data_IF_017037952030
#
_entry.id   IF_017037952030
#
_cell.length_a   1.000
_cell.length_b   1.000
_cell.length_c   1.000
_cell.angle_alpha   90.00
_cell.angle_beta   90.00
_cell.angle_gamma   90.00
#
_symmetry.space_group_name_H-M   'P 1'
#
loop_
_entity.id
_entity.type
_entity.pdbx_description
1 polymer ?
#
# COMPACT_ATOMS: atom_id res chain seq x y z
N UNK A 1 26.80 -22.34 20.06
CA UNK A 1 25.83 -23.15 19.76
C UNK A 1 24.47 -22.70 19.12
N UNK A 2 24.05 -23.79 18.11
CA UNK A 2 23.07 -23.54 17.26
C UNK A 2 22.26 -22.71 18.21
N UNK A 3 21.78 -23.81 19.25
CA UNK A 3 20.41 -23.83 19.77
C UNK A 3 20.26 -22.06 20.40
N UNK A 4 21.60 -22.00 20.96
CA UNK A 4 21.65 -20.53 21.85
C UNK A 4 21.70 -19.59 20.94
N UNK A 5 22.43 -19.69 19.32
CA UNK A 5 21.40 -18.69 18.97
C UNK A 5 20.13 -18.47 18.67
N UNK A 6 19.63 -19.73 17.95
CA UNK A 6 17.70 -19.37 18.10
C UNK A 6 17.55 -18.71 19.85
N UNK A 7 17.83 -19.32 20.72
CA UNK A 7 16.96 -18.67 21.98
C UNK A 7 17.29 -17.32 21.74
N UNK A 8 18.57 -16.53 21.41
CA UNK A 8 18.60 -15.76 21.49
C UNK A 8 18.38 -14.69 20.60
N UNK A 9 18.57 -15.11 19.22
CA UNK A 9 17.73 -14.54 18.38
C UNK A 9 15.86 -14.69 18.61
N UNK A 10 15.53 -15.25 19.34
CA UNK A 10 13.66 -15.24 19.33
C UNK A 10 13.50 -14.53 20.78
N UNK A 11 14.62 -14.53 21.22
CA UNK A 11 14.13 -13.11 22.69
C UNK A 11 14.46 -11.73 22.24
N UNK A 12 15.65 -11.11 21.26
CA UNK A 12 15.87 -10.35 20.95
C UNK A 12 14.52 -9.94 19.61
N UNK A 13 14.19 -10.99 18.90
CA UNK A 13 13.20 -10.49 18.05
C UNK A 13 11.46 -10.57 18.68
N UNK A 14 11.52 -11.23 20.02
CA UNK A 14 9.74 -10.77 20.23
C UNK A 14 10.10 -9.94 21.41
N UNK A 15 10.90 -9.00 22.10
CA UNK A 15 10.90 -8.40 23.04
C UNK A 15 11.65 -7.19 22.61
N UNK A 16 12.99 -7.10 21.74
CA UNK A 16 13.29 -5.56 21.24
C UNK A 16 13.31 -5.52 20.01
N UNK A 17 13.40 -5.85 18.85
CA UNK A 17 13.49 -5.52 17.23
C UNK A 17 13.04 -6.73 16.57
N UNK A 18 12.17 -6.39 15.60
CA UNK A 18 11.72 -7.38 14.74
C UNK A 18 11.80 -6.75 13.09
N UNK A 19 12.77 -7.06 11.91
CA UNK A 19 12.83 -6.93 10.93
C UNK A 19 11.50 -7.33 10.33
N UNK A 20 10.82 -6.17 9.67
CA UNK A 20 9.82 -6.35 8.61
C UNK A 20 10.13 -5.80 6.85
N UNK A 21 9.37 -6.02 5.86
CA UNK A 21 9.49 -5.85 4.17
C UNK A 21 8.54 -5.27 4.61
N UNK A 22 8.34 -3.93 3.78
CA UNK A 22 7.22 -2.91 3.30
C UNK A 22 6.70 -3.67 1.99
N UNK A 23 5.42 -4.57 2.23
CA UNK A 23 4.72 -4.77 0.72
C UNK A 23 3.64 -4.18 0.06
N UNK A 24 3.25 -3.23 0.20
CA UNK A 24 2.24 -2.12 -0.50
C UNK A 24 2.30 -1.25 -0.03
N UNK A 25 2.30 -0.11 -1.13
CA UNK A 25 2.00 1.61 -1.43
C UNK A 25 1.67 2.48 -0.31
N UNK A 26 1.01 1.52 0.54
CA UNK A 26 0.06 2.45 1.60
C UNK A 26 0.71 3.61 2.26
N UNK A 27 1.76 4.00 2.19
CA UNK A 27 2.65 4.68 2.73
C UNK A 27 3.69 4.93 2.10
N UNK A 28 3.46 4.99 0.74
CA UNK A 28 4.44 5.54 -0.31
C UNK A 28 5.19 7.25 -0.15
N UNK A 29 5.81 7.35 -0.63
CA UNK A 29 6.52 8.41 -0.32
C UNK A 29 7.14 8.61 0.82
N UNK A 30 6.40 7.93 1.88
CA UNK A 30 7.02 7.71 3.47
C UNK A 30 8.18 6.47 3.65
N UNK A 31 7.53 5.52 3.17
CA UNK A 31 7.92 4.10 3.25
C UNK A 31 7.46 3.57 1.75
N UNK A 32 8.67 2.95 1.12
CA UNK A 32 8.34 2.27 -0.47
C UNK A 32 8.54 0.93 -0.38
N UNK A 33 7.21 0.32 -1.63
CA UNK A 33 7.73 -0.77 -1.41
C UNK A 33 8.95 -2.15 -1.67
N UNK A 34 9.51 -2.72 -0.45
CA UNK A 34 10.64 -3.78 -1.03
C UNK A 34 11.50 -3.02 0.46
N UNK A 35 10.89 -2.00 0.95
CA UNK A 35 12.23 -1.07 2.05
C UNK A 35 11.75 -2.62 3.29
N UNK A 36 12.98 -2.65 3.80
CA UNK A 36 13.54 -3.14 4.97
C UNK A 36 13.39 -2.28 6.05
N UNK A 37 12.81 -2.95 7.33
CA UNK A 37 12.69 -1.62 8.24
C UNK A 37 12.78 -2.79 9.60
N UNK A 38 13.29 -2.29 10.87
CA UNK A 38 13.56 -2.40 11.91
C UNK A 38 12.30 -1.71 13.28
N UNK A 39 11.60 -2.53 13.33
CA UNK A 39 9.68 -2.10 14.21
C UNK A 39 10.57 -2.49 15.73
N UNK A 40 11.19 -1.21 16.81
CA UNK A 40 10.86 -1.77 17.84
C UNK A 40 9.70 -1.82 18.93
N UNK A 41 9.72 -2.85 19.54
CA UNK A 41 9.04 -3.33 20.49
C UNK A 41 9.14 -2.74 21.59
N UNK A 42 10.00 -1.69 22.35
CA UNK A 42 10.46 -1.76 23.43
C UNK A 42 9.37 0.07 23.56
N UNK A 43 9.72 0.85 22.11
CA UNK A 43 8.91 2.20 22.35
C UNK A 43 7.18 1.96 22.73
N UNK A 44 6.70 0.96 22.69
CA UNK A 44 4.75 1.03 23.10
C UNK A 44 4.85 -0.38 23.98
N UNK A 45 5.99 -0.99 24.77
CA UNK A 45 6.04 -1.69 25.57
C UNK A 45 6.25 -3.25 24.74
N UNK A 46 7.14 -4.24 25.18
CA UNK A 46 6.91 -5.36 24.85
C UNK A 46 5.61 -6.36 24.86
N UNK A 47 4.68 -6.87 23.96
CA UNK A 47 3.66 -7.33 24.27
C UNK A 47 4.12 -9.18 24.17
N UNK A 48 3.90 -9.59 25.49
CA UNK A 48 4.59 -11.19 25.80
C UNK A 48 3.46 -11.95 25.15
N UNK A 49 4.09 -12.80 24.22
CA UNK A 49 3.42 -13.83 23.02
C UNK A 49 2.23 -14.30 24.05
N UNK A 50 1.20 -14.44 23.56
CA UNK A 50 -0.17 -14.56 23.95
C UNK A 50 0.02 -16.44 23.64
N UNK A 51 0.60 -16.68 22.35
CA UNK A 51 0.32 -17.99 22.14
C UNK A 51 1.75 -18.78 22.51
N UNK A 52 1.84 -19.86 23.12
CA UNK A 52 2.45 -20.34 24.28
C UNK A 52 3.17 -21.44 23.47
N UNK A 53 2.71 -22.43 22.69
CA UNK A 53 3.16 -22.77 21.74
C UNK A 53 3.11 -22.87 20.21
N UNK A 54 4.70 -21.86 20.31
CA UNK A 54 4.68 -21.69 18.41
C UNK A 54 6.53 -21.59 18.33
N UNK A 55 6.39 -22.14 17.09
CA UNK A 55 7.87 -22.04 16.29
C UNK A 55 8.25 -20.93 16.75
N UNK A 56 9.75 -20.95 17.03
CA UNK A 56 10.33 -19.71 16.95
C UNK A 56 10.42 -18.98 15.95
N UNK A 57 10.74 -17.71 15.73
CA UNK A 57 11.00 -16.79 14.60
C UNK A 57 9.82 -17.12 13.16
N UNK A 58 8.51 -17.76 13.50
CA UNK A 58 8.07 -18.52 12.22
C UNK A 58 6.33 -17.52 12.83
N UNK A 59 5.86 -16.71 12.19
CA UNK A 59 5.25 -16.13 12.45
C UNK A 59 3.76 -16.97 12.20
N UNK A 60 3.60 -17.18 10.99
CA UNK A 60 1.72 -17.75 11.07
C UNK A 60 2.10 -19.26 10.58
N UNK A 61 2.53 -19.85 9.24
CA UNK A 61 2.43 -21.05 8.61
C UNK A 61 4.45 -21.18 8.62
N UNK A 62 4.43 -22.18 8.58
CA UNK A 62 6.07 -22.89 7.85
C UNK A 62 5.99 -23.09 6.55
N UNK A 63 7.08 -22.32 5.87
CA UNK A 63 7.38 -22.09 4.60
C UNK A 63 7.12 -23.34 3.53
N UNK A 64 7.68 -24.73 3.72
CA UNK A 64 7.87 -25.88 3.11
C UNK A 64 6.63 -26.49 2.72
N UNK A 65 5.42 -26.47 4.08
CA UNK A 65 4.38 -27.46 4.46
C UNK A 65 3.23 -26.89 4.54
N UNK A 66 3.22 -25.35 4.56
CA UNK A 66 2.44 -24.33 4.32
C UNK A 66 1.48 -24.98 5.69
N UNK A 67 1.87 -25.69 7.05
CA UNK A 67 1.03 -25.94 7.90
C UNK A 67 1.17 -24.86 8.96
N UNK A 68 0.13 -25.10 10.07
CA UNK A 68 0.28 -23.79 11.07
C UNK A 68 1.69 -23.96 11.86
N UNK A 69 2.12 -22.71 12.38
CA UNK A 69 3.47 -22.60 12.99
C UNK A 69 3.38 -22.60 14.32
N UNK A 70 2.34 -22.55 14.76
CA UNK A 70 1.64 -22.79 16.62
C UNK A 70 0.57 -23.59 16.71
N UNK A 71 -0.12 -23.97 17.96
CA UNK A 71 -1.18 -23.87 18.57
C UNK A 71 -2.16 -23.36 18.90
N UNK A 72 -3.10 -23.27 18.62
CA UNK A 72 -4.18 -22.32 19.14
C UNK A 72 -4.83 -22.08 20.62
N UNK A 73 -4.35 -23.62 21.00
CA UNK A 73 -4.14 -23.23 22.67
C UNK A 73 -3.20 -24.19 23.08
N UNK A 74 -2.88 -24.18 24.50
CA UNK A 74 -3.26 -23.09 25.51
C UNK A 74 -2.92 -21.29 25.23
N UNK A 75 -3.54 -20.22 25.11
CA UNK A 75 -3.46 -18.48 24.95
C UNK A 75 -3.19 -18.32 26.56
N UNK A 76 -2.16 -17.76 26.69
CA UNK A 76 -1.99 -16.76 27.84
C UNK A 76 -2.75 -15.18 27.79
N UNK A 77 -2.72 -15.05 28.90
CA UNK A 77 -3.76 -13.30 29.44
C UNK A 77 -2.54 -12.10 28.21
N UNK A 78 -3.49 -11.09 27.85
CA UNK A 78 -2.90 -9.91 27.06
C UNK A 78 -1.89 -9.53 28.71
N UNK A 79 -0.49 -9.39 27.88
CA UNK A 79 -0.04 -8.16 29.14
C UNK A 79 1.07 -7.84 28.05
N UNK A 80 1.31 -6.51 28.53
CA UNK A 80 2.50 -5.44 27.84
C UNK A 80 3.40 -5.08 28.81
N UNK A 81 4.55 -4.90 27.92
CA UNK A 81 5.54 -4.78 29.28
C UNK A 81 5.52 -3.24 29.04
N UNK A 82 6.14 -2.32 30.22
CA UNK A 82 5.75 -1.08 30.77
C UNK A 82 6.78 -0.42 29.05
N UNK A 83 5.96 0.76 28.63
CA UNK A 83 6.57 1.71 27.59
C UNK A 83 7.57 2.31 28.18
N UNK A 84 8.29 3.16 26.55
CA UNK A 84 8.79 4.37 26.75
C UNK A 84 8.47 5.45 26.53
N UNK A 85 7.62 5.40 25.74
CA UNK A 85 6.43 6.63 25.52
C UNK A 85 5.11 5.85 24.82
N UNK A 86 4.45 6.72 24.74
CA UNK A 86 2.65 6.57 24.15
C UNK A 86 2.73 6.93 22.76
N UNK A 87 1.60 6.33 22.16
CA UNK A 87 1.26 6.80 20.39
C UNK A 87 0.98 8.01 20.57
N UNK A 88 1.69 8.70 19.67
CA UNK A 88 0.94 9.81 19.34
C UNK A 88 0.38 9.95 17.92
N UNK A 89 -0.25 11.57 17.76
CA UNK A 89 -0.65 11.18 16.17
C UNK A 89 0.59 11.42 15.16
N UNK A 90 0.83 10.71 13.91
CA UNK A 90 1.89 10.59 12.68
C UNK A 90 2.77 9.93 13.13
N UNK A 91 2.47 9.07 14.42
CA UNK A 91 3.42 8.14 14.52
C UNK A 91 3.32 6.75 13.41
N UNK A 92 4.94 6.57 13.11
CA UNK A 92 4.14 5.15 11.97
C UNK A 92 4.37 4.23 12.96
N UNK A 93 2.75 3.16 13.19
CA UNK A 93 3.10 2.15 14.08
C UNK A 93 2.33 0.85 13.07
N UNK A 94 3.16 -0.33 14.15
CA UNK A 94 3.00 -1.79 13.31
C UNK A 94 1.99 -2.11 14.47
N UNK A 95 0.74 -2.97 13.93
CA UNK A 95 -0.41 -3.25 14.75
C UNK A 95 -0.80 -4.97 14.12
N UNK A 96 -1.14 -5.85 14.88
CA UNK A 96 -2.00 -6.53 14.19
C UNK A 96 -3.37 -6.81 13.86
N UNK A 97 -3.81 -6.66 12.66
CA UNK A 97 -4.78 -6.55 11.64
C UNK A 97 -6.29 -7.11 13.21
N UNK A 98 -6.96 -6.56 12.84
CA UNK A 98 -8.68 -6.46 14.14
C UNK A 98 -9.24 -7.95 13.64
N UNK A 99 -9.49 -7.80 12.04
CA UNK A 99 -10.04 -8.80 11.74
C UNK A 99 -9.37 -9.84 10.89
N UNK A 100 -8.75 -11.45 10.85
CA UNK A 100 -8.75 -12.10 10.35
C UNK A 100 -9.22 -12.81 9.13
N UNK A 101 -9.81 -11.90 8.20
CA UNK A 101 -10.53 -12.88 7.17
C UNK A 101 -9.85 -13.58 6.11
N UNK A 102 -8.82 -13.44 5.74
CA UNK A 102 -7.87 -14.34 4.59
C UNK A 102 -7.13 -15.30 4.75
N UNK A 103 -6.70 -16.19 4.15
CA UNK A 103 -5.33 -17.13 4.24
C UNK A 103 -4.22 -16.86 4.39
N UNK A 104 -4.35 -15.37 3.33
CA UNK A 104 -2.86 -14.74 2.63
C UNK A 104 -3.49 -13.50 2.87
N UNK A 105 -2.79 -12.68 2.61
CA UNK A 105 -2.51 -11.95 1.74
C UNK A 105 -2.98 -11.50 0.50
N UNK A 106 -4.16 -10.84 0.08
CA UNK A 106 -4.81 -10.51 -1.18
C UNK A 106 -5.30 -12.05 -1.59
N UNK A 107 -5.98 -12.44 -0.68
CA UNK A 107 -6.46 -13.83 -0.73
C UNK A 107 -8.04 -13.35 -1.51
N UNK A 108 -8.83 -13.98 -2.84
CA UNK A 108 -10.00 -13.13 -3.43
C UNK A 108 -10.33 -14.73 -3.46
N UNK A 109 -10.21 -15.93 -2.54
CA UNK A 109 -10.42 -17.29 -2.81
C UNK A 109 -12.21 -17.12 -2.64
N UNK A 110 -12.29 -16.80 -1.74
CA UNK A 110 -14.09 -16.62 -1.67
C UNK A 110 -14.29 -17.59 0.31
N UNK A 111 -12.99 -17.87 0.31
CA UNK A 111 -12.87 -18.81 1.68
C UNK A 111 -13.13 -18.40 2.96
N UNK A 112 -13.94 -19.28 4.09
CA UNK A 112 -14.57 -18.71 5.31
C UNK A 112 -13.26 -18.05 6.20
N UNK A 113 -13.45 -16.95 6.95
CA UNK A 113 -12.75 -16.80 7.65
C UNK A 113 -11.55 -17.24 8.35
N UNK A 114 -10.42 -16.86 8.79
CA UNK A 114 -9.35 -17.85 9.38
C UNK A 114 -9.28 -17.24 10.86
N UNK A 115 -10.00 -17.92 12.05
CA UNK A 115 -9.78 -16.66 13.22
C UNK A 115 -8.60 -17.83 13.63
N UNK A 116 -7.46 -16.52 14.22
CA UNK A 116 -6.23 -16.51 14.61
C UNK A 116 -6.02 -15.67 16.01
N UNK A 117 -5.47 -16.62 16.79
CA UNK A 117 -5.12 -15.40 17.74
C UNK A 117 -4.55 -14.35 17.57
N UNK A 118 -4.48 -13.19 18.26
CA UNK A 118 -4.34 -11.88 17.96
C UNK A 118 -2.55 -11.42 17.57
N UNK A 119 -1.75 -12.28 18.46
CA UNK A 119 -0.46 -12.41 18.67
C UNK A 119 -0.02 -13.08 16.96
N UNK A 120 -1.04 -13.88 16.33
CA UNK A 120 -0.78 -14.47 14.53
C UNK A 120 -1.42 -13.88 13.88
N UNK A 121 -2.62 -13.28 14.24
CA UNK A 121 -2.61 -11.58 13.22
C UNK A 121 -1.74 -11.09 12.33
N UNK A 122 -2.13 -11.13 10.85
CA UNK A 122 -1.01 -10.03 9.59
C UNK A 122 -0.77 -8.96 10.49
N UNK A 123 0.59 -8.94 10.72
CA UNK A 123 1.05 -6.92 10.90
C UNK A 123 0.88 -6.31 9.62
N UNK A 124 0.28 -4.66 10.10
CA UNK A 124 -0.25 -3.73 9.20
C UNK A 124 0.92 -2.79 10.22
N UNK A 125 1.17 -1.56 9.03
CA UNK A 125 1.90 -0.37 9.36
C UNK A 125 1.05 0.21 8.86
N UNK A 126 0.71 1.62 9.59
CA UNK A 126 0.31 2.66 9.05
C UNK A 126 0.72 3.48 10.33
N UNK A 127 0.07 4.99 9.38
CA UNK A 127 -0.19 6.23 10.39
C UNK A 127 -0.90 6.61 11.28
N UNK A 128 -0.40 6.72 12.72
CA UNK A 128 -1.46 7.13 13.67
C UNK A 128 -2.32 8.62 12.88
N UNK A 129 -3.28 8.91 13.17
CA UNK A 129 -3.93 10.18 12.52
C UNK A 129 -4.81 10.40 14.01
N UNK A 130 -5.48 9.68 14.73
CA UNK A 130 -6.46 9.78 15.98
C UNK A 130 -5.60 9.10 17.53
N UNK A 131 -6.16 9.75 18.53
CA UNK A 131 -5.32 8.98 19.68
C UNK A 131 -6.75 8.71 20.35
N UNK A 132 -6.93 8.39 21.56
CA UNK A 132 -8.16 8.02 22.17
C UNK A 132 -8.62 9.25 23.07
N UNK A 133 -10.22 9.49 22.57
CA UNK A 133 -10.55 11.00 23.25
C UNK A 133 -10.62 12.17 21.97
N UNK A 134 -9.84 11.79 21.02
CA UNK A 134 -10.22 12.58 19.83
C UNK A 134 -11.40 12.61 18.80
N UNK A 135 -11.76 13.06 18.30
CA UNK A 135 -12.99 13.70 17.10
C UNK A 135 -12.00 13.47 15.96
N UNK A 136 -12.64 12.09 15.27
CA UNK A 136 -11.59 11.62 13.65
C UNK A 136 -12.80 12.27 12.76
N UNK A 137 -12.69 13.44 11.66
CA UNK A 137 -13.61 14.02 10.57
C UNK A 137 -12.73 13.28 9.43
N UNK A 138 -13.28 13.08 8.31
CA UNK A 138 -12.83 13.59 6.70
C UNK A 138 -13.74 14.05 6.60
N UNK A 139 -12.98 15.60 5.66
CA UNK A 139 -13.54 15.80 4.42
C UNK A 139 -13.28 16.10 3.31
N UNK A 140 -13.55 16.22 2.61
CA UNK A 140 -13.09 15.90 1.31
C UNK A 140 -11.38 15.39 0.87
N UNK A 141 -11.94 14.28 1.72
CA UNK A 141 -10.21 13.69 1.82
C UNK A 141 -8.77 14.14 3.16
N UNK A 142 -9.70 15.04 3.46
CA UNK A 142 -8.45 15.61 4.26
C UNK A 142 -9.25 15.23 5.84
N UNK A 143 -7.95 14.68 6.94
CA UNK A 143 -8.25 14.53 8.48
C UNK A 143 -8.47 15.65 8.90
N UNK A 144 -9.29 15.96 9.50
CA UNK A 144 -10.13 16.34 10.78
C UNK A 144 -9.94 16.30 11.95
N UNK A 145 -8.95 16.72 13.07
CA UNK A 145 -9.13 16.04 14.59
C UNK A 145 -9.92 17.10 15.23
N UNK A 146 -10.87 17.38 16.22
CA UNK A 146 -11.64 18.04 17.03
C UNK A 146 -11.41 19.30 15.91
N UNK A 147 -11.89 19.15 14.59
CA UNK A 147 -12.72 20.15 14.33
C UNK A 147 -11.49 20.97 13.49
N UNK A 148 -10.12 20.91 14.05
CA UNK A 148 -9.00 21.02 12.80
C UNK A 148 -8.72 20.36 12.02
N UNK A 149 -7.80 20.72 10.70
CA UNK A 149 -7.14 19.69 9.96
C UNK A 149 -5.96 19.42 10.49
N UNK A 150 -5.74 18.27 10.33
CA UNK A 150 -4.69 17.68 10.95
C UNK A 150 -3.04 17.91 10.05
N UNK A 151 -2.41 18.35 11.09
CA UNK A 151 -1.01 18.70 10.20
C UNK A 151 -0.08 17.95 10.36
N UNK A 152 -0.08 17.27 8.90
CA UNK A 152 1.03 15.92 8.60
C UNK A 152 2.55 16.28 8.73
N UNK A 153 3.63 15.92 8.81
CA UNK A 153 4.97 15.99 8.92
C UNK A 153 5.41 15.85 7.62
N UNK A 154 6.17 16.77 7.05
CA UNK A 154 6.93 16.69 6.10
C UNK A 154 7.17 15.75 5.30
N UNK A 155 7.25 14.50 5.85
CA UNK A 155 7.71 13.18 4.88
C UNK A 155 6.60 12.60 4.80
N UNK A 156 5.31 12.69 5.75
CA UNK A 156 4.00 12.20 5.38
C UNK A 156 3.34 12.50 3.92
N UNK A 157 3.77 12.53 2.57
CA UNK A 157 3.80 13.07 1.57
C UNK A 157 2.38 12.38 0.60
N UNK A 158 1.32 12.67 1.72
CA UNK A 158 -0.17 11.73 0.83
C UNK A 158 -0.34 12.36 -0.62
N UNK A 159 -0.23 11.24 -1.06
CA UNK A 159 -1.21 11.49 -2.47
C UNK A 159 -3.07 11.54 -2.55
N UNK A 160 -3.41 12.17 -3.56
CA UNK A 160 -4.81 11.98 -3.62
C UNK A 160 -5.17 11.83 -5.76
N UNK A 161 -6.00 10.62 -5.52
CA UNK A 161 -6.20 10.65 -6.48
C UNK A 161 -6.89 12.00 -7.51
N UNK A 162 -5.85 12.47 -8.84
CA UNK A 162 -6.59 13.32 -9.99
C UNK A 162 -6.11 12.98 -11.37
N UNK A 163 -7.19 13.96 -11.52
CA UNK A 163 -7.45 13.96 -13.25
C UNK A 163 -7.01 14.66 -13.84
N UNK A 164 -5.68 14.23 -14.50
CA UNK A 164 -4.70 15.23 -15.49
C UNK A 164 -5.01 15.26 -16.85
N UNK A 165 -5.33 16.71 -17.57
CA UNK A 165 -6.01 16.35 -18.83
C UNK A 165 -5.07 17.32 -19.75
N UNK A 166 -4.47 17.05 -20.99
CA UNK A 166 -3.55 17.60 -21.76
C UNK A 166 -4.32 17.30 -23.56
N UNK A 167 -4.21 18.58 -24.19
CA UNK A 167 -5.15 17.79 -25.74
C UNK A 167 -3.83 17.16 -26.57
N UNK A 168 -2.65 17.50 -26.41
CA UNK A 168 -1.58 16.72 -27.15
C UNK A 168 -1.59 15.18 -26.78
N UNK A 169 -2.06 14.83 -25.22
CA UNK A 169 -2.09 13.38 -24.68
C UNK A 169 -0.82 14.30 -23.51
N UNK A 170 -1.09 13.19 -22.34
CA UNK A 170 -0.30 13.92 -20.91
C UNK A 170 0.80 12.69 -21.04
N UNK A 171 1.90 13.63 -21.13
CA UNK A 171 3.16 12.76 -21.42
C UNK A 171 4.10 12.14 -19.55
N UNK A 172 4.11 11.31 -20.07
CA UNK A 172 4.83 10.59 -19.15
C UNK A 172 6.08 10.83 -18.22
N UNK A 173 6.86 11.61 -19.12
CA UNK A 173 7.87 12.36 -18.65
C UNK A 173 7.89 13.74 -17.27
N UNK A 174 6.49 14.54 -17.89
CA UNK A 174 6.31 15.32 -17.58
C UNK A 174 5.63 14.95 -15.67
N UNK A 175 4.59 13.92 -15.86
CA UNK A 175 4.51 13.07 -14.51
C UNK A 175 5.88 12.37 -14.14
N UNK A 176 6.70 12.01 -14.11
CA UNK A 176 8.40 11.67 -13.91
C UNK A 176 8.69 12.82 -12.48
N UNK A 177 8.48 14.25 -13.36
CA UNK A 177 9.65 15.12 -13.51
C UNK A 177 8.35 15.64 -11.86
N UNK A 178 7.43 15.34 -11.36
CA UNK A 178 6.80 15.98 -10.26
C UNK A 178 7.39 14.70 -9.27
N UNK A 179 8.04 13.38 -9.72
CA UNK A 179 8.07 12.39 -8.66
C UNK A 179 7.14 11.28 -8.70
N UNK A 180 6.12 11.50 -9.23
CA UNK A 180 4.51 10.70 -9.76
C UNK A 180 5.74 9.38 -9.85
N UNK A 181 4.83 8.26 -9.67
CA UNK A 181 5.29 6.61 -9.83
C UNK A 181 3.88 6.05 -9.56
N UNK A 182 2.56 6.11 -9.63
CA UNK A 182 1.49 5.69 -9.25
C UNK A 182 0.75 5.92 -10.86
N UNK A 183 1.02 5.67 -12.05
CA UNK A 183 0.36 5.58 -13.20
C UNK A 183 1.03 4.50 -14.01
N UNK A 184 0.12 4.06 -14.96
CA UNK A 184 0.40 3.31 -15.80
C UNK A 184 1.21 4.12 -17.15
N UNK A 185 2.08 3.61 -17.99
CA UNK A 185 1.91 3.89 -19.58
C UNK A 185 1.60 2.68 -20.30
N UNK A 186 0.95 3.54 -21.12
CA UNK A 186 0.41 2.61 -22.38
C UNK A 186 1.20 2.28 -23.95
N UNK A 187 1.38 1.08 -24.52
CA UNK A 187 2.44 1.05 -26.00
C UNK A 187 1.55 0.41 -26.91
N UNK A 188 1.23 0.56 -27.97
CA UNK A 188 1.08 -0.10 -29.38
C UNK A 188 2.19 -1.07 -29.56
N UNK A 189 2.19 -2.50 -29.48
CA UNK A 189 3.12 -3.51 -29.69
C UNK A 189 2.97 -4.08 -31.12
N UNK A 190 4.08 -4.17 -31.81
CA UNK A 190 3.40 -5.23 -33.28
C UNK A 190 4.69 -6.05 -33.14
N UNK A 191 4.66 -6.84 -32.62
CA UNK A 191 5.34 -8.30 -32.65
C UNK A 191 5.19 -9.05 -33.71
N UNK A 192 6.62 -9.58 -34.56
CA UNK A 192 6.51 -10.26 -35.72
C UNK A 192 6.87 -11.92 -35.27
N UNK A 193 7.19 -11.95 -33.81
CA UNK A 193 7.58 -13.51 -33.67
C UNK A 193 7.25 -13.57 -32.32
N UNK A 194 7.14 -14.81 -31.24
CA UNK A 194 6.94 -15.22 -30.00
C UNK A 194 7.73 -14.96 -28.80
N UNK A 195 9.05 -14.82 -29.85
CA UNK A 195 10.35 -14.16 -29.04
C UNK A 195 10.26 -13.12 -28.22
N UNK A 196 9.94 -12.04 -29.73
CA UNK A 196 9.62 -10.86 -29.28
C UNK A 196 8.37 -10.64 -27.82
N UNK A 197 7.37 -10.89 -28.33
CA UNK A 197 6.49 -10.77 -26.87
C UNK A 197 7.30 -11.52 -25.48
N UNK A 198 7.62 -12.72 -25.77
CA UNK A 198 8.34 -13.08 -24.39
C UNK A 198 9.71 -12.51 -23.74
N UNK A 199 10.04 -11.31 -24.85
CA UNK A 199 11.15 -10.49 -24.32
C UNK A 199 10.23 -9.20 -23.25
N UNK A 200 9.26 -8.94 -23.61
CA UNK A 200 8.40 -7.69 -23.21
C UNK A 200 7.23 -7.89 -22.07
N UNK A 201 7.10 -9.60 -22.33
CA UNK A 201 6.13 -9.77 -21.42
C UNK A 201 6.14 -9.61 -19.96
N UNK A 202 7.53 -9.76 -19.21
CA UNK A 202 7.61 -8.94 -17.60
C UNK A 202 7.28 -7.74 -17.12
N UNK A 203 7.22 -6.89 -18.13
CA UNK A 203 6.78 -5.60 -18.25
C UNK A 203 5.06 -5.19 -18.40
N UNK A 204 4.89 -6.12 -19.15
CA UNK A 204 3.28 -6.00 -19.20
C UNK A 204 2.20 -6.41 -17.94
N UNK A 205 1.35 -5.28 -17.61
CA UNK A 205 0.67 -6.00 -16.99
C UNK A 205 -0.81 -6.23 -17.18
N UNK A 206 -1.21 -5.47 -18.38
CA UNK A 206 -2.52 -5.89 -19.73
C UNK A 206 -1.71 -6.11 -20.85
N UNK A 207 -2.58 -6.84 -21.51
CA UNK A 207 -2.64 -6.42 -23.22
C UNK A 207 -4.06 -7.14 -23.65
N UNK A 208 -4.66 -5.84 -24.50
CA UNK A 208 -5.46 -6.22 -25.60
C UNK A 208 -5.13 -6.27 -26.53
N UNK A 209 -5.30 -7.26 -27.49
CA UNK A 209 -5.06 -7.61 -29.11
C UNK A 209 -6.07 -6.73 -29.87
N UNK A 210 -5.28 -5.95 -31.07
CA UNK A 210 -6.15 -4.79 -31.97
C UNK A 210 -6.81 -5.89 -32.58
N UNK A 211 -7.53 -5.60 -34.07
CA UNK A 211 -8.20 -6.27 -34.85
C UNK A 211 -7.17 -5.98 -35.71
N UNK A 212 -6.28 -5.30 -36.35
CA UNK A 212 -4.79 -5.18 -36.93
C UNK A 212 -3.54 -5.97 -35.95
N UNK A 213 -3.74 -7.10 -35.65
CA UNK A 213 -3.08 -7.79 -34.58
C UNK A 213 -2.07 -7.43 -34.16
N UNK A 214 -1.77 -5.92 -33.71
CA UNK A 214 -1.17 -5.26 -33.03
C UNK A 214 -1.55 -5.45 -31.63
N UNK A 215 -1.16 -5.04 -30.39
CA UNK A 215 -1.53 -5.59 -29.24
C UNK A 215 -1.31 -4.04 -28.28
N UNK A 216 -2.22 -3.42 -27.92
CA UNK A 216 -2.31 -2.19 -27.05
C UNK A 216 -1.57 -2.98 -25.24
N UNK A 217 -1.17 -2.30 -25.25
CA UNK A 217 -0.20 -3.27 -23.65
C UNK A 217 -0.12 -2.01 -22.54
N UNK A 218 -0.61 -2.37 -21.23
CA UNK A 218 0.06 -1.14 -19.77
C UNK A 218 0.84 -2.03 -19.30
N UNK A 219 1.88 -1.16 -18.91
CA UNK A 219 2.58 -1.22 -17.73
C UNK A 219 3.13 -0.54 -16.59
N UNK A 220 3.96 -0.59 -15.89
CA UNK A 220 4.05 0.29 -14.94
C UNK A 220 4.50 1.37 -15.11
N UNK A 221 4.85 2.46 -14.42
CA UNK A 221 5.76 3.42 -14.98
C UNK A 221 6.83 3.95 -15.21
N UNK A 222 7.80 3.03 -14.70
CA UNK A 222 8.94 2.67 -15.53
C UNK A 222 8.71 2.48 -17.17
N UNK A 223 7.71 1.64 -17.71
CA UNK A 223 7.04 1.30 -18.44
C UNK A 223 8.24 0.19 -19.20
N UNK A 224 7.96 -0.27 -20.74
CA UNK A 224 9.47 -1.16 -21.10
C UNK A 224 10.89 -0.43 -21.39
N UNK A 225 11.71 -1.14 -21.02
CA UNK A 225 13.23 -0.30 -21.17
C UNK A 225 13.71 -0.55 -22.42
N UNK A 226 14.15 0.70 -23.00
CA UNK A 226 14.69 1.37 -24.36
C UNK A 226 15.46 0.18 -24.72
N UNK A 227 15.93 -0.62 -23.93
CA UNK A 227 17.26 -1.80 -24.23
C UNK A 227 16.60 -2.91 -24.70
N UNK A 228 15.49 -3.72 -24.18
CA UNK A 228 14.43 -4.47 -24.43
C UNK A 228 13.74 -4.31 -25.94
N UNK A 229 13.38 -3.06 -25.78
CA UNK A 229 12.89 -2.64 -27.26
C UNK A 229 13.96 -3.20 -28.76
N UNK A 230 14.96 -2.09 -27.91
CA UNK A 230 16.15 -2.54 -29.36
C UNK A 230 16.48 -3.72 -29.09
N UNK A 231 16.89 -4.87 -27.97
CA UNK A 231 17.36 -5.98 -28.52
C UNK A 231 16.64 -6.98 -29.03
N UNK A 232 15.35 -6.91 -28.97
CA UNK A 232 13.99 -7.90 -28.97
C UNK A 232 13.82 -7.12 -30.57
N UNK A 233 14.00 -6.20 -30.67
CA UNK A 233 13.52 -5.77 -32.16
C UNK A 233 11.98 -5.71 -32.61
N UNK A 234 11.54 -5.29 -31.47
CA UNK A 234 9.59 -5.54 -31.46
C UNK A 234 9.70 -3.72 -31.67
N UNK A 235 8.62 -3.61 -32.29
CA UNK A 235 8.02 -2.25 -32.37
C UNK A 235 7.15 -2.29 -31.46
N UNK A 236 7.60 -0.77 -30.90
CA UNK A 236 7.09 -0.23 -29.43
C UNK A 236 6.41 1.12 -29.60
N UNK A 237 5.31 1.57 -29.95
CA UNK A 237 5.18 2.81 -29.36
C UNK A 237 4.29 3.08 -28.57
N UNK A 238 4.87 3.96 -27.75
CA UNK A 238 3.93 4.73 -26.55
C UNK A 238 3.34 5.35 -27.03
N UNK A 239 1.86 5.51 -26.32
CA UNK A 239 0.69 6.43 -26.52
C UNK A 239 0.34 7.19 -25.30
N UNK A 240 0.23 8.46 -25.65
CA UNK A 240 -0.52 9.30 -24.51
C UNK A 240 -1.77 9.88 -24.51
N UNK A 241 -2.47 9.60 -23.63
CA UNK A 241 -3.86 9.90 -23.79
C UNK A 241 -4.54 11.27 -22.98
N UNK A 242 -5.36 11.91 -23.78
CA UNK A 242 -5.72 13.47 -23.50
C UNK A 242 -6.11 13.56 -21.70
N UNK A 243 -6.49 12.41 -21.35
CA UNK A 243 -6.84 12.60 -19.86
C UNK A 243 -5.98 11.09 -19.50
N UNK A 244 -5.84 11.37 -18.25
CA UNK A 244 -4.75 10.34 -17.45
C UNK A 244 -5.20 10.71 -15.70
N UNK A 245 -5.82 9.48 -15.13
CA UNK A 245 -5.75 9.28 -13.61
C UNK A 245 -4.54 8.98 -13.42
N UNK A 246 -3.84 9.93 -12.07
CA UNK A 246 -2.78 9.29 -11.46
C UNK A 246 -2.88 10.41 -10.16
N UNK A 247 -2.03 9.28 -9.04
CA UNK A 247 -2.34 9.57 -7.80
C UNK A 247 -0.94 10.68 -7.58
N UNK A 248 -1.70 11.20 -7.12
CA UNK A 248 -0.57 13.16 -6.82
C UNK A 248 -0.60 13.51 -5.21
N UNK A 249 0.64 13.67 -5.17
CA UNK A 249 0.96 14.90 -3.93
C UNK A 249 0.47 16.28 -4.14
N UNK A 250 -0.39 17.05 -3.36
CA UNK A 250 -0.83 18.18 -3.94
C UNK A 250 0.25 19.22 -4.28
N UNK A 251 1.35 19.49 -3.67
CA UNK A 251 2.92 19.46 -4.00
C UNK A 251 3.23 19.26 -5.59
N UNK A 252 2.73 18.13 -6.50
CA UNK A 252 2.83 17.71 -7.52
C UNK A 252 1.53 18.35 -8.79
N UNK A 253 0.36 18.13 -8.09
CA UNK A 253 -0.48 18.55 -8.93
C UNK A 253 -0.45 20.23 -8.57
N UNK A 254 0.22 21.19 -7.84
CA UNK A 254 0.14 22.36 -8.67
C UNK A 254 1.80 22.61 -9.29
N UNK A 255 2.94 21.74 -8.96
CA UNK A 255 4.16 22.03 -10.36
C UNK A 255 3.18 21.66 -11.57
N UNK A 256 2.38 20.72 -11.91
CA UNK A 256 1.54 20.00 -13.15
C UNK A 256 1.20 20.97 -13.62
N UNK A 257 0.09 21.73 -12.82
CA UNK A 257 -0.94 23.01 -12.85
C UNK A 257 0.04 24.66 -13.56
N UNK A 258 1.68 24.57 -13.25
CA UNK A 258 2.38 24.91 -13.74
C UNK A 258 3.21 24.96 -15.02
N UNK A 259 2.60 23.63 -15.58
CA UNK A 259 3.62 23.20 -17.06
C UNK A 259 2.74 23.55 -18.07
N UNK A 260 3.23 24.12 -19.02
CA UNK A 260 2.61 24.54 -20.07
C UNK A 260 1.99 23.77 -21.35
N UNK A 261 2.53 22.22 -20.91
CA UNK A 261 1.83 21.34 -21.77
C UNK A 261 0.65 20.35 -21.10
N UNK A 262 0.60 21.08 -19.88
CA UNK A 262 -1.18 20.44 -19.43
C UNK A 262 -2.21 21.67 -19.18
N UNK A 263 -3.25 21.23 -19.86
CA UNK A 263 -4.05 22.00 -19.61
C UNK A 263 -5.37 22.04 -18.53
N UNK A 264 -5.37 21.08 -17.36
CA UNK A 264 -5.90 20.99 -16.64
C UNK A 264 -4.97 19.96 -15.18
N UNK A 265 -5.43 20.31 -14.12
CA UNK A 265 -5.07 19.05 -12.98
C UNK A 265 -6.48 19.40 -11.96
N UNK A 266 -7.45 18.44 -12.24
CA UNK A 266 -8.56 18.37 -11.02
C UNK A 266 -8.43 16.91 -10.32
N UNK A 267 -8.62 17.46 -9.04
CA UNK A 267 -8.56 16.45 -7.63
C UNK A 267 -9.92 15.36 -7.94
N UNK A 268 -9.88 14.69 -7.62
CA UNK A 268 -11.31 13.75 -7.53
C UNK A 268 -11.56 13.71 -5.98
N UNK A 269 -13.06 13.57 -5.79
CA UNK A 269 -13.85 13.72 -4.68
C UNK A 269 -14.72 13.13 -4.43
N UNK A 270 -14.95 12.24 -3.65
CA UNK A 270 -16.18 11.57 -3.85
C UNK A 270 -17.41 12.53 -3.54
N UNK A 271 -18.46 12.53 -4.06
CA UNK A 271 -19.55 13.37 -4.00
C UNK A 271 -19.84 12.83 -2.83
N UNK A 272 -20.49 13.55 -1.83
CA UNK A 272 -21.51 13.25 -0.47
C UNK A 272 -22.59 12.83 -1.50
N UNK A 273 -23.34 12.72 -2.29
CA UNK A 273 -24.73 12.16 -2.47
C UNK A 273 -24.08 10.76 -3.35
N UNK A 274 -22.90 10.34 -3.05
CA UNK A 274 -22.33 8.77 -3.78
C UNK A 274 -22.96 8.02 -2.99
N UNK A 275 -23.55 6.73 -3.90
CA UNK A 275 -23.71 5.45 -3.16
C UNK A 275 -23.08 5.04 -1.92
N UNK A 276 -23.89 4.43 -0.83
CA UNK A 276 -23.33 4.04 -0.03
C UNK A 276 -22.06 3.13 0.11
N UNK A 277 -20.66 3.45 0.58
CA UNK A 277 -19.38 2.51 0.58
C UNK A 277 -19.40 1.25 1.68
N UNK A 278 -19.54 0.23 1.20
CA UNK A 278 -19.49 -0.78 2.00
C UNK A 278 -18.29 -1.18 2.50
N UNK A 279 -17.00 -0.73 2.43
CA UNK A 279 -15.53 -0.80 2.77
C UNK A 279 -15.46 0.20 3.55
N UNK A 280 -16.28 1.03 4.01
CA UNK A 280 -16.33 2.55 5.25
C UNK A 280 -16.79 1.34 6.29
N UNK A 281 -15.90 1.60 7.18
CA UNK A 281 -16.06 1.42 9.00
C UNK A 281 -16.30 2.31 9.96
N UNK A 282 -17.35 2.39 11.26
CA UNK A 282 -17.98 1.46 11.04
C UNK A 282 -19.24 1.51 9.86
N UNK A 283 -20.25 0.88 9.18
CA UNK A 283 -20.95 1.04 8.61
C UNK A 283 -22.14 2.36 8.52
N UNK A 284 -22.05 3.01 7.71
CA UNK A 284 -23.10 4.64 8.06
C UNK A 284 -23.49 5.36 6.79
N UNK A 285 -24.97 5.11 6.13
CA UNK A 285 -25.36 5.42 5.07
C UNK A 285 -25.30 6.72 4.39
N UNK A 286 -24.84 7.41 5.14
CA UNK A 286 -24.63 8.84 4.85
C UNK A 286 -23.01 9.50 5.11
N UNK A 287 -22.40 8.50 5.10
CA UNK A 287 -20.40 8.73 5.04
C UNK A 287 -20.06 8.15 3.55
N UNK A 288 -19.08 8.64 2.76
CA UNK A 288 -18.55 8.66 1.76
C UNK A 288 -16.74 8.01 2.17
N UNK A 289 -15.90 7.61 1.45
CA UNK A 289 -15.11 7.37 1.35
C UNK A 289 -14.11 8.56 1.72
N UNK A 290 -14.51 9.92 0.90
CA UNK A 290 -14.06 11.22 1.08
C UNK A 290 -14.73 11.90 1.99
N UNK A 291 -15.62 11.88 2.67
CA UNK A 291 -16.52 12.38 3.81
C UNK A 291 -17.38 12.08 4.56
N UNK A 292 -16.54 11.46 5.89
CA UNK A 292 -17.10 10.63 6.93
C UNK A 292 -16.51 11.18 8.37
N UNK A 293 -17.48 10.69 9.35
CA UNK A 293 -17.14 10.88 11.02
C UNK A 293 -18.37 12.09 11.50
N UNK A 294 -18.12 12.67 12.78
CA UNK A 294 -17.49 12.24 13.60
C UNK A 294 -17.29 11.11 13.86
N UNK A 295 -15.72 10.40 14.21
CA UNK A 295 -15.83 9.18 15.21
C UNK A 295 -14.76 9.43 16.02
N UNK A 296 -15.15 8.72 17.27
CA UNK A 296 -14.77 9.27 18.81
C UNK A 296 -14.05 7.74 19.53
#
# INVERSE_FOLDING_TARGET
>A
SLLFAIIVATFVHTYFIQPYTIPTSSLEKSLLIGDFLFVSKMNYGARIPMTSVALPMVHDSIPLTKNKSYLSWPQLPYFRLPSFQKIAKNDIVVFNWPTDTVYRFFDKSGRKAVLKPIDKKSNYVKRCQGTPGDNLEIKDGFVYIDGKPLVLPERAKSQYEHTVYAAKGVSNEVLLATGSTEFNRVYVLKPNSEEQINAVQPYILNATQNPDKSFTVMTGFTGIPLRVIESSGIYAQEVYDAKNDVNLTLKAAEELRKNTSIDSVVRFVAKKTASFDTGIFPHNTNWTIDNFGPIT
#
